data_IF_473246587161
#
_entry.id   IF_473246587161
#
_cell.length_a   1.000
_cell.length_b   1.000
_cell.length_c   1.000
_cell.angle_alpha   90.00
_cell.angle_beta   90.00
_cell.angle_gamma   90.00
#
_symmetry.space_group_name_H-M   'P 1'
#
loop_
_entity.id
_entity.type
_entity.pdbx_description
1 polymer ?
#
# COMPACT_ATOMS: atom_id res chain seq x y z
N UNK A 1 -16.81 -5.54 20.56
CA UNK A 1 -16.94 -6.73 20.29
C UNK A 1 -18.88 -7.12 20.77
N UNK A 2 -20.30 -7.55 19.48
CA UNK A 2 -21.19 -7.79 19.81
C UNK A 2 -21.20 -9.23 19.21
N UNK A 3 -21.70 -10.05 19.88
CA UNK A 3 -22.19 -11.39 19.75
C UNK A 3 -23.44 -11.69 18.92
N UNK A 4 -24.17 -10.47 18.88
CA UNK A 4 -25.49 -10.29 18.37
C UNK A 4 -25.67 -10.41 16.78
N UNK A 5 -26.41 -10.79 15.92
CA UNK A 5 -26.51 -11.53 14.66
C UNK A 5 -26.39 -9.48 14.09
N UNK A 6 -25.55 -9.15 13.44
CA UNK A 6 -25.04 -8.31 12.53
C UNK A 6 -26.05 -7.37 11.29
N UNK A 7 -26.50 -8.76 10.88
CA UNK A 7 -27.58 -8.43 9.51
C UNK A 7 -26.45 -9.36 8.35
N UNK A 8 -27.31 -9.39 7.08
CA UNK A 8 -26.26 -9.81 5.76
C UNK A 8 -25.21 -8.67 5.53
N UNK A 9 -24.14 -9.09 5.33
CA UNK A 9 -23.10 -8.05 4.77
C UNK A 9 -23.67 -7.36 3.40
N UNK A 10 -23.03 -6.67 3.31
CA UNK A 10 -22.91 -5.74 1.67
C UNK A 10 -22.71 -6.57 0.79
N UNK A 11 -23.93 -6.41 -0.33
CA UNK A 11 -23.46 -7.47 -1.47
C UNK A 11 -22.39 -6.98 -2.03
N UNK A 12 -22.16 -7.68 -2.85
CA UNK A 12 -20.52 -7.61 -4.02
C UNK A 12 -21.06 -7.94 -5.39
N UNK A 13 -20.85 -6.63 -6.69
CA UNK A 13 -21.01 -7.52 -7.78
C UNK A 13 -20.15 -8.15 -8.33
N UNK A 14 -20.22 -9.34 -8.84
CA UNK A 14 -19.47 -10.18 -9.77
C UNK A 14 -17.93 -9.15 -10.27
N UNK A 15 -18.24 -8.28 -11.03
CA UNK A 15 -17.07 -7.57 -11.82
C UNK A 15 -16.21 -7.25 -10.79
N UNK A 16 -16.60 -6.21 -9.26
CA UNK A 16 -15.56 -6.02 -8.43
C UNK A 16 -14.83 -7.36 -7.89
N UNK A 17 -15.70 -8.66 -7.33
CA UNK A 17 -15.06 -9.49 -7.46
C UNK A 17 -14.20 -10.42 -8.26
N UNK A 18 -14.16 -10.41 -9.03
CA UNK A 18 -13.29 -10.97 -10.21
C UNK A 18 -12.41 -9.85 -10.01
N UNK A 19 -12.14 -8.57 -9.82
CA UNK A 19 -10.72 -7.53 -9.87
C UNK A 19 -10.27 -7.61 -8.67
N UNK A 20 -10.92 -8.31 -7.55
CA UNK A 20 -10.33 -8.02 -6.28
C UNK A 20 -9.81 -9.30 -5.66
N UNK A 21 -10.46 -10.83 -6.45
CA UNK A 21 -9.89 -12.11 -5.93
C UNK A 21 -8.42 -12.10 -6.44
N UNK A 22 -7.71 -11.59 -7.38
CA UNK A 22 -6.56 -11.87 -7.38
C UNK A 22 -5.43 -11.23 -6.44
N UNK A 23 -6.19 -10.29 -6.06
CA UNK A 23 -5.19 -9.22 -4.86
C UNK A 23 -5.29 -10.35 -3.61
N UNK A 24 -6.39 -10.38 -3.48
CA UNK A 24 -6.59 -11.77 -2.25
C UNK A 24 -5.89 -12.93 -2.25
N UNK A 25 -5.22 -13.34 -2.92
CA UNK A 25 -4.76 -14.39 -3.25
C UNK A 25 -2.61 -14.13 -2.88
N UNK A 26 -2.60 -12.69 -2.01
CA UNK A 26 -1.37 -12.41 -1.57
C UNK A 26 -0.99 -13.12 -0.20
N UNK A 27 -0.23 -13.91 -0.12
CA UNK A 27 0.19 -14.73 0.63
C UNK A 27 1.62 -14.19 1.84
N UNK A 28 1.93 -12.76 1.29
CA UNK A 28 2.70 -11.80 2.40
C UNK A 28 4.03 -12.22 2.38
N UNK A 29 4.43 -12.92 1.27
CA UNK A 29 5.81 -13.85 1.11
C UNK A 29 6.97 -13.11 1.00
N UNK A 30 6.83 -11.82 0.73
CA UNK A 30 7.90 -10.66 0.25
C UNK A 30 8.62 -10.89 -0.86
N UNK A 31 8.47 -11.98 -1.76
CA UNK A 31 9.28 -11.80 -3.26
C UNK A 31 9.28 -10.35 -3.83
N UNK A 32 7.87 -9.73 -4.14
CA UNK A 32 7.49 -8.78 -4.98
C UNK A 32 8.85 -7.44 -4.57
N UNK A 33 8.82 -7.49 -2.78
CA UNK A 33 9.73 -6.44 -2.34
C UNK A 33 11.27 -6.57 -2.50
N UNK A 34 11.44 -8.44 -2.04
CA UNK A 34 12.86 -8.44 -1.85
C UNK A 34 13.22 -8.06 -3.82
N UNK A 35 12.64 -8.46 -4.88
CA UNK A 35 13.06 -8.50 -6.19
C UNK A 35 12.48 -6.78 -6.35
N UNK A 36 12.24 -6.20 -6.09
CA UNK A 36 11.71 -4.50 -6.08
C UNK A 36 13.20 -3.48 -5.59
N UNK A 37 14.38 -3.09 -6.87
CA UNK A 37 15.05 -2.31 -7.09
C UNK A 37 14.86 -0.91 -5.96
N UNK A 38 13.86 -0.44 -6.08
CA UNK A 38 13.19 0.81 -4.70
C UNK A 38 12.91 0.19 -3.61
N UNK A 39 12.62 -0.90 -3.30
CA UNK A 39 12.55 -1.43 -1.97
C UNK A 39 13.43 -2.08 -1.19
N UNK A 40 14.29 -0.68 -0.65
CA UNK A 40 15.77 -0.77 0.39
C UNK A 40 15.28 -1.06 1.32
N UNK A 41 16.71 -1.84 1.89
CA UNK A 41 16.76 -1.95 3.49
C UNK A 41 16.54 -0.51 4.15
N UNK A 42 16.27 0.18 5.38
CA UNK A 42 16.85 1.36 5.57
C UNK A 42 17.49 0.78 6.94
N UNK A 43 18.50 1.20 7.08
CA UNK A 43 20.03 1.42 7.62
C UNK A 43 19.87 2.52 8.22
N UNK A 44 20.45 2.78 9.35
CA UNK A 44 20.84 3.78 9.84
C UNK A 44 21.55 3.67 11.09
N UNK A 45 22.72 4.34 11.39
CA UNK A 45 23.96 3.89 12.16
C UNK A 45 23.77 5.45 12.93
N UNK A 46 23.74 5.19 14.25
CA UNK A 46 23.89 6.25 14.87
C UNK A 46 25.40 6.94 15.10
N UNK A 47 25.21 8.60 15.27
CA UNK A 47 26.40 9.22 15.04
C UNK A 47 26.89 9.36 16.47
N UNK A 48 28.50 9.79 16.31
CA UNK A 48 29.39 9.99 17.67
C UNK A 48 28.59 11.22 18.05
N UNK A 49 27.99 10.97 19.64
CA UNK A 49 27.54 11.82 20.61
C UNK A 49 26.07 12.08 20.40
N UNK A 50 24.95 11.25 19.64
CA UNK A 50 23.66 11.33 19.16
C UNK A 50 23.34 10.19 20.16
N UNK A 51 22.39 11.46 21.10
CA UNK A 51 21.44 10.62 22.32
C UNK A 51 20.64 9.43 21.72
N UNK A 52 20.06 8.57 22.35
CA UNK A 52 19.62 6.93 21.82
C UNK A 52 17.87 7.57 21.34
N UNK A 53 17.91 8.78 22.01
CA UNK A 53 16.18 9.44 21.59
C UNK A 53 16.36 9.96 20.32
N UNK A 54 17.61 10.78 20.11
CA UNK A 54 17.86 11.53 18.49
C UNK A 54 18.10 10.45 17.76
N UNK A 55 18.86 9.34 18.12
CA UNK A 55 18.56 8.26 16.44
C UNK A 55 17.79 7.35 16.78
N UNK A 56 16.25 7.04 17.55
CA UNK A 56 15.29 6.40 17.17
C UNK A 56 14.43 7.67 16.60
N UNK A 57 14.40 8.58 16.96
CA UNK A 57 13.83 9.37 15.91
C UNK A 57 14.24 9.34 14.58
N UNK A 58 15.09 10.01 14.55
CA UNK A 58 16.00 9.80 12.86
C UNK A 58 15.95 8.08 12.73
N UNK A 59 15.75 6.98 12.73
CA UNK A 59 15.42 6.00 12.47
C UNK A 59 13.92 5.67 11.85
N UNK A 60 13.00 6.24 12.74
CA UNK A 60 11.87 6.11 12.74
C UNK A 60 11.10 7.09 11.43
N UNK A 61 11.97 8.06 11.21
CA UNK A 61 11.64 9.38 9.84
C UNK A 61 12.14 8.74 8.57
N UNK A 62 13.58 8.25 8.92
CA UNK A 62 14.20 6.97 7.39
C UNK A 62 12.92 6.32 7.02
N UNK A 63 12.54 5.44 8.00
CA UNK A 63 11.28 4.05 7.95
C UNK A 63 9.80 5.09 7.55
N UNK A 64 9.80 6.08 7.77
CA UNK A 64 8.57 6.77 7.09
C UNK A 64 8.72 7.44 5.73
N UNK A 65 9.87 7.63 5.42
CA UNK A 65 10.10 8.03 3.97
C UNK A 65 10.67 6.82 3.07
N UNK A 66 10.34 5.54 3.69
CA UNK A 66 11.39 4.83 2.95
C UNK A 66 9.58 4.45 1.86
N UNK A 67 10.25 3.12 0.64
CA UNK A 67 9.09 2.47 -0.28
C UNK A 67 8.28 2.16 0.25
N UNK A 68 7.08 2.13 0.43
CA UNK A 68 6.08 1.44 0.98
C UNK A 68 5.78 -0.49 0.23
N UNK A 69 6.13 0.13 -0.92
CA UNK A 69 6.59 -1.39 -1.62
C UNK A 69 5.06 -1.80 -2.43
N UNK A 70 5.73 -2.82 -3.10
CA UNK A 70 4.45 -3.44 -4.02
C UNK A 70 3.13 -4.64 -3.54
N UNK A 71 3.61 -5.02 -2.39
CA UNK A 71 2.99 -5.84 -1.62
C UNK A 71 1.62 -4.88 -0.70
N UNK A 72 2.51 -3.54 -0.21
CA UNK A 72 1.29 -2.37 0.73
C UNK A 72 0.53 -1.98 -0.21
N UNK A 73 1.30 -1.43 -1.64
CA UNK A 73 0.13 -1.09 -2.33
C UNK A 73 -1.06 -1.55 -3.30
N UNK A 74 -0.38 -3.05 -3.33
CA UNK A 74 -1.47 -3.61 -3.61
C UNK A 74 -2.92 -4.01 -2.78
N UNK A 75 -2.64 -4.21 -1.53
CA UNK A 75 -3.27 -5.10 -0.30
C UNK A 75 -4.17 -3.24 -0.59
N UNK A 76 -3.80 -2.29 -0.17
CA UNK A 76 -4.55 -0.86 -0.35
C UNK A 76 -5.27 -0.85 -1.16
N UNK A 77 -5.05 -1.15 -2.54
CA UNK A 77 -6.23 -1.29 -3.62
C UNK A 77 -7.46 -2.78 -3.44
N UNK A 78 -6.69 -3.59 -2.80
CA UNK A 78 -7.90 -4.40 -2.36
C UNK A 78 -8.73 -3.70 -1.20
N UNK A 79 -8.59 -3.20 -0.24
CA UNK A 79 -8.96 -2.84 0.73
C UNK A 79 -9.98 -1.76 0.80
N UNK A 80 -9.31 -1.16 -0.16
CA UNK A 80 -10.13 0.29 -1.16
C UNK A 80 -11.65 0.03 -1.15
N UNK A 81 -11.43 -1.64 -2.17
CA UNK A 81 -12.49 -1.72 -2.84
C UNK A 81 -13.14 -3.00 -2.41
N UNK A 82 -13.50 -2.80 -0.99
CA UNK A 82 -13.43 -3.78 0.02
C UNK A 82 -14.68 -3.60 0.90
N UNK A 83 -15.81 -4.25 0.97
CA UNK A 83 -16.73 -3.89 1.91
C UNK A 83 -16.45 -3.22 3.40
N UNK A 84 -15.83 -3.97 3.86
CA UNK A 84 -15.00 -3.79 5.36
C UNK A 84 -13.78 -2.79 5.10
N UNK A 85 -13.33 -2.63 4.15
CA UNK A 85 -12.20 -1.53 4.21
C UNK A 85 -12.44 0.00 3.53
N UNK A 86 -13.40 0.27 2.57
CA UNK A 86 -13.69 1.40 1.86
C UNK A 86 -13.79 2.66 2.99
N UNK A 87 -14.32 2.80 4.25
CA UNK A 87 -14.62 3.31 4.73
C UNK A 87 -12.66 3.72 5.04
N UNK A 88 -12.10 3.33 5.15
CA UNK A 88 -10.68 3.85 5.10
C UNK A 88 -9.77 4.13 4.26
N UNK A 89 -10.50 4.38 2.63
CA UNK A 89 -9.65 4.63 1.63
C UNK A 89 -9.40 5.94 1.53
N UNK A 90 -9.91 6.79 2.03
CA UNK A 90 -9.61 7.84 1.99
C UNK A 90 -7.95 8.35 2.71
N UNK A 91 -7.89 7.81 3.81
CA UNK A 91 -6.50 7.46 4.55
C UNK A 91 -5.88 6.98 4.24
N UNK A 92 -5.97 6.02 3.61
CA UNK A 92 -5.07 5.21 2.96
C UNK A 92 -3.95 5.82 1.70
N UNK A 93 -5.14 6.59 1.04
CA UNK A 93 -4.87 7.28 -0.17
C UNK A 93 -3.92 8.43 0.14
N UNK A 94 -4.60 8.99 1.33
CA UNK A 94 -3.25 10.28 1.82
C UNK A 94 -2.29 10.09 1.97
N UNK A 95 -1.59 8.52 2.83
CA UNK A 95 -0.30 7.95 3.32
C UNK A 95 -0.21 7.24 2.57
N UNK A 96 -0.62 6.41 1.11
CA UNK A 96 -0.13 6.47 -0.58
C UNK A 96 0.66 7.48 -1.10
N UNK A 97 -0.26 8.98 -0.96
CA UNK A 97 0.45 9.82 -1.85
C UNK A 97 1.62 10.64 -0.79
N UNK A 98 2.11 10.00 0.06
CA UNK A 98 2.80 10.96 1.19
C UNK A 98 4.34 10.40 0.48
N UNK A 99 5.62 10.65 1.39
CA UNK A 99 6.90 10.34 1.03
C UNK A 99 7.02 9.11 1.46
N UNK A 100 7.69 8.30 0.42
CA UNK A 100 7.62 6.95 -0.06
C UNK A 100 6.55 6.19 -0.36
N UNK A 101 5.68 6.85 -0.93
CA UNK A 101 4.17 6.12 -1.43
C UNK A 101 4.93 5.83 -2.69
N UNK A 102 3.36 5.81 -3.57
CA UNK A 102 2.91 5.27 -5.09
C UNK A 102 4.17 5.70 -5.97
N UNK A 103 4.96 7.18 -5.95
CA UNK A 103 5.40 7.87 -6.62
C UNK A 103 6.90 7.12 -6.45
N UNK A 104 7.07 6.68 -4.99
CA UNK A 104 8.79 6.18 -5.84
C UNK A 104 8.29 4.77 -6.31
N UNK A 105 7.69 4.16 -6.87
CA UNK A 105 8.28 2.87 -7.94
C UNK A 105 8.69 3.58 -9.08
N UNK A 106 9.80 3.17 -9.24
CA UNK A 106 10.47 3.25 -10.68
C UNK A 106 10.04 2.26 -12.04
N UNK A 107 8.64 1.49 -11.82
CA UNK A 107 8.27 0.38 -12.77
C UNK A 107 9.27 -0.18 -13.46
N UNK A 108 10.27 -0.64 -12.74
CA UNK A 108 11.26 -1.81 -12.77
C UNK A 108 10.61 -3.40 -13.29
N UNK A 109 9.09 -3.29 -12.61
CA UNK A 109 8.45 -4.14 -13.00
C UNK A 109 8.77 -5.94 -12.52
N UNK A 110 10.04 -6.09 -11.95
CA UNK A 110 10.18 -7.37 -11.15
C UNK A 110 9.38 -7.70 -10.27
N UNK A 111 8.51 -6.86 -9.60
CA UNK A 111 7.48 -7.34 -8.61
C UNK A 111 6.62 -8.50 -9.56
N UNK A 112 6.04 -8.19 -10.17
CA UNK A 112 4.88 -9.04 -11.14
C UNK A 112 5.50 -10.23 -11.69
N UNK A 113 7.34 -9.78 -11.82
CA UNK A 113 7.70 -11.05 -12.53
C UNK A 113 7.91 -12.22 -11.73
N UNK A 114 8.18 -11.81 -10.72
CA UNK A 114 8.53 -12.94 -9.22
C UNK A 114 7.20 -13.34 -8.56
N UNK A 115 5.84 -12.69 -8.62
CA UNK A 115 5.34 -13.06 -7.64
C UNK A 115 4.28 -14.82 -8.03
N UNK A 116 4.24 -15.29 -6.76
CA UNK A 116 4.23 -16.77 -6.72
C UNK A 116 2.90 -16.80 -7.25
N UNK A 117 1.90 -15.99 -6.85
CA UNK A 117 0.96 -16.01 -6.92
C UNK A 117 -0.45 -15.13 -8.73
N UNK A 118 1.03 -14.64 -9.05
CA UNK A 118 0.85 -14.43 -10.41
C UNK A 118 -0.34 -13.09 -10.44
N UNK A 119 -0.39 -12.21 -8.97
CA UNK A 119 -0.81 -10.74 -8.67
C UNK A 119 -0.29 -10.16 -9.60
N UNK A 120 -1.47 -9.33 -10.42
CA UNK A 120 -1.10 -8.53 -10.92
C UNK A 120 -0.43 -7.04 -10.56
N UNK A 121 0.50 -6.97 -9.98
CA UNK A 121 0.81 -6.02 -9.16
C UNK A 121 1.50 -4.57 -9.75
N UNK A 122 1.79 -4.81 -11.04
CA UNK A 122 2.01 -3.75 -12.17
C UNK A 122 0.49 -2.81 -12.35
N UNK A 123 -0.52 -3.84 -12.36
CA UNK A 123 -2.15 -2.79 -12.93
C UNK A 123 -2.45 -2.44 -11.69
N UNK A 124 -2.50 -2.86 -10.73
CA UNK A 124 -2.40 -2.29 -9.31
C UNK A 124 -2.02 -1.00 -8.63
N UNK A 125 -1.03 -1.09 -8.85
CA UNK A 125 -0.08 0.21 -9.00
C UNK A 125 -0.48 1.15 -9.95
N UNK A 126 -0.86 1.06 -10.94
CA UNK A 126 -1.06 1.77 -11.95
C UNK A 126 -2.59 2.10 -11.52
N UNK A 127 -3.34 1.22 -10.86
CA UNK A 127 -4.82 1.27 -10.27
C UNK A 127 -4.59 2.53 -9.10
N UNK A 128 -3.46 2.32 -8.24
CA UNK A 128 -3.35 3.77 -7.33
C UNK A 128 -2.87 4.31 -7.53
N UNK A 129 -2.12 4.56 -8.90
CA UNK A 129 -1.88 5.97 -9.21
C UNK A 129 -3.36 6.87 -9.52
N UNK A 130 -4.15 6.35 -10.42
CA UNK A 130 -4.98 7.07 -10.79
C UNK A 130 -5.85 7.28 -9.58
N UNK A 131 -6.03 6.36 -9.10
CA UNK A 131 -6.73 6.86 -7.59
C UNK A 131 -6.44 8.22 -6.92
N UNK A 132 -5.14 7.61 -6.27
CA UNK A 132 -3.91 9.01 -5.81
C UNK A 132 -4.35 10.62 -6.85
N UNK A 133 -4.50 10.24 -8.08
CA UNK A 133 -4.89 11.60 -8.91
C UNK A 133 -6.33 12.32 -9.21
N UNK A 134 -7.39 11.08 -8.71
CA UNK A 134 -8.80 10.76 -7.97
C UNK A 134 -8.93 11.70 -7.33
N UNK A 135 -8.14 11.21 -5.92
CA UNK A 135 -7.88 11.91 -4.91
C UNK A 135 -7.55 12.75 -4.26
N UNK A 136 -6.31 13.29 -4.90
CA UNK A 136 -5.83 14.43 -4.91
C UNK A 136 -6.89 15.57 -5.75
N UNK A 137 -7.63 15.89 -6.86
CA UNK A 137 -8.22 16.27 -7.29
C UNK A 137 -9.78 16.59 -6.65
N UNK A 138 -10.23 15.54 -5.87
CA UNK A 138 -11.46 16.16 -4.94
C UNK A 138 -11.19 16.85 -3.71
N UNK A 139 -9.82 16.15 -3.35
CA UNK A 139 -9.65 17.19 -2.06
C UNK A 139 -9.23 18.49 -2.57
N UNK A 140 -8.94 19.15 -4.08
CA UNK A 140 -8.56 20.46 -4.08
C UNK A 140 -9.88 20.74 -4.06
N UNK A 141 -11.31 20.60 -4.59
CA UNK A 141 -12.42 20.64 -4.74
C UNK A 141 -13.28 20.80 -3.79
N UNK A 142 -12.88 19.79 -2.65
CA UNK A 142 -13.85 20.03 -1.23
C UNK A 142 -12.80 20.62 0.03
N UNK A 143 -11.81 21.62 -0.32
CA UNK A 143 -11.41 23.06 0.49
C UNK A 143 -12.31 23.86 -0.29
#
# INVERSE_FOLDING_TARGET
DSYYNMGSGERQLRATQEQNYPLSQCMSCGCCADACPQYQKVEVVQEPGESAEAFEERKLEAYDEAFVGPHAISQAMLFNNHPTGKALASERMDAMMGAGGIQACGNAQNCVAVCPKEIPLTTSIARAGRAATVHMVKKWFEK
#
